data_IF_693852787058
#
_entry.id   IF_693852787058
#
_cell.length_a   1.000
_cell.length_b   1.000
_cell.length_c   1.000
_cell.angle_alpha   90.00
_cell.angle_beta   90.00
_cell.angle_gamma   90.00
#
_symmetry.space_group_name_H-M   'P 1'
#
loop_
_entity.id
_entity.type
_entity.pdbx_description
1 polymer ?
#
# COMPACT_ATOMS: atom_id res chain seq x y z
N UNK A 1 -93.79 -25.10 -41.62
CA UNK A 1 -93.55 -24.67 -40.32
C UNK A 1 -92.76 -23.29 -40.39
N UNK A 2 -93.11 -22.12 -40.12
CA UNK A 2 -92.75 -20.98 -39.93
C UNK A 2 -92.15 -20.47 -39.01
N UNK A 3 -90.59 -21.04 -39.23
CA UNK A 3 -89.68 -20.62 -38.28
C UNK A 3 -89.19 -19.53 -38.44
N UNK A 4 -88.66 -18.15 -38.36
CA UNK A 4 -88.13 -17.18 -38.63
C UNK A 4 -86.38 -18.03 -38.35
N UNK A 5 -85.41 -18.22 -38.84
CA UNK A 5 -84.23 -17.49 -38.53
C UNK A 5 -83.97 -16.76 -37.54
N UNK A 6 -83.49 -17.03 -36.16
CA UNK A 6 -82.58 -16.27 -35.05
C UNK A 6 -81.30 -16.37 -35.59
N UNK A 7 -80.25 -15.11 -35.80
CA UNK A 7 -78.74 -15.13 -35.89
C UNK A 7 -78.86 -14.39 -34.52
N UNK A 8 -77.36 -14.55 -33.99
CA UNK A 8 -77.03 -14.02 -32.71
C UNK A 8 -75.80 -13.80 -32.93
N UNK A 9 -75.17 -12.44 -32.94
CA UNK A 9 -73.54 -11.68 -33.53
C UNK A 9 -72.68 -11.71 -32.31
N UNK A 10 -71.41 -12.59 -32.24
CA UNK A 10 -70.58 -12.51 -31.19
C UNK A 10 -69.65 -11.41 -31.46
N UNK A 11 -69.49 -10.44 -30.90
CA UNK A 11 -68.12 -9.74 -31.23
C UNK A 11 -66.81 -10.02 -30.19
N UNK A 12 -66.08 -10.40 -31.15
CA UNK A 12 -64.41 -10.73 -30.45
C UNK A 12 -63.24 -9.83 -30.94
N UNK A 13 -63.55 -9.42 -30.01
CA UNK A 13 -62.19 -8.42 -29.63
C UNK A 13 -60.44 -8.78 -29.39
N UNK A 14 -59.50 -8.61 -30.41
CA UNK A 14 -58.19 -8.98 -29.80
C UNK A 14 -57.21 -7.89 -30.06
N UNK A 15 -57.07 -8.15 -28.70
CA UNK A 15 -55.84 -6.93 -28.28
C UNK A 15 -54.48 -7.14 -28.69
N UNK A 16 -53.31 -6.60 -28.96
CA UNK A 16 -52.13 -6.73 -29.39
C UNK A 16 -51.40 -7.46 -28.01
N UNK A 17 -50.50 -8.15 -28.36
CA UNK A 17 -49.62 -9.06 -27.24
C UNK A 17 -48.97 -8.09 -26.66
N UNK A 18 -48.58 -7.71 -25.09
CA UNK A 18 -47.71 -6.51 -25.08
C UNK A 18 -46.28 -7.07 -24.79
N UNK A 19 -45.91 -6.02 -25.28
CA UNK A 19 -44.01 -6.28 -25.40
C UNK A 19 -43.12 -5.60 -24.42
N UNK A 20 -41.72 -6.26 -23.84
CA UNK A 20 -41.46 -6.08 -22.74
C UNK A 20 -39.61 -5.24 -23.94
N UNK A 21 -39.13 -4.50 -23.32
CA UNK A 21 -37.47 -4.13 -23.76
C UNK A 21 -37.20 -3.62 -23.06
N UNK A 22 -35.85 -4.56 -22.35
CA UNK A 22 -34.95 -4.22 -21.28
C UNK A 22 -33.73 -3.79 -22.00
N UNK A 23 -33.54 -3.24 -23.04
CA UNK A 23 -32.32 -2.67 -23.79
C UNK A 23 -31.55 -3.56 -23.89
N UNK A 24 -30.16 -3.43 -24.41
CA UNK A 24 -29.59 -4.14 -24.38
C UNK A 24 -28.44 -4.14 -23.45
N UNK A 25 -27.79 -5.50 -23.27
CA UNK A 25 -26.50 -5.79 -22.55
C UNK A 25 -25.70 -4.50 -22.45
N UNK A 26 -25.19 -4.42 -21.14
CA UNK A 26 -23.86 -4.01 -20.83
C UNK A 26 -22.64 -4.35 -19.73
N UNK A 27 -21.82 -3.58 -20.23
CA UNK A 27 -20.40 -4.03 -19.37
C UNK A 27 -20.28 -2.72 -19.03
N UNK A 28 -19.68 -2.75 -17.46
CA UNK A 28 -19.28 -1.75 -16.75
C UNK A 28 -18.24 -2.06 -15.84
N UNK A 29 -17.65 -1.02 -15.19
CA UNK A 29 -16.71 -1.24 -14.05
C UNK A 29 -17.46 -1.57 -12.32
N UNK A 30 -16.93 -2.37 -11.69
CA UNK A 30 -16.91 -2.37 -10.38
C UNK A 30 -17.44 -0.95 -9.51
N UNK A 31 -16.32 -0.06 -10.00
CA UNK A 31 -16.15 0.97 -8.91
C UNK A 31 -17.07 1.99 -9.65
N UNK A 32 -18.02 1.49 -11.07
CA UNK A 32 -19.02 2.39 -11.10
C UNK A 32 -20.03 2.23 -10.08
N UNK A 33 -20.79 3.27 -9.76
CA UNK A 33 -21.82 2.92 -8.68
C UNK A 33 -23.05 2.69 -9.05
N UNK A 34 -23.12 3.18 -10.76
CA UNK A 34 -24.52 2.72 -10.87
C UNK A 34 -24.93 2.40 -12.48
N UNK A 35 -25.73 1.93 -13.13
CA UNK A 35 -26.61 1.68 -14.72
C UNK A 35 -27.65 2.16 -14.71
N UNK A 36 -27.42 3.02 -15.57
CA UNK A 36 -28.95 3.50 -16.46
C UNK A 36 -29.21 2.82 -17.04
N UNK A 37 -30.78 2.79 -16.90
CA UNK A 37 -31.60 1.82 -17.39
C UNK A 37 -32.40 2.41 -19.13
N UNK A 38 -32.68 2.19 -19.79
CA UNK A 38 -33.64 2.70 -20.84
C UNK A 38 -34.45 1.42 -21.39
N UNK A 39 -35.61 1.07 -20.18
CA UNK A 39 -36.67 0.00 -20.38
C UNK A 39 -37.96 0.35 -21.25
N UNK A 40 -38.57 -0.33 -21.84
CA UNK A 40 -39.06 0.13 -22.78
C UNK A 40 -40.66 -0.50 -22.83
N UNK A 41 -42.08 -0.60 -23.26
CA UNK A 41 -42.95 -1.14 -23.18
C UNK A 41 -43.87 -0.92 -24.32
N UNK A 42 -44.65 -1.97 -25.07
CA UNK A 42 -45.62 -1.66 -25.78
C UNK A 42 -47.05 -2.47 -25.51
N UNK A 43 -48.26 -2.05 -25.86
CA UNK A 43 -49.05 -2.61 -25.21
C UNK A 43 -49.54 -3.33 -23.91
N UNK A 44 -48.72 -1.92 -23.12
CA UNK A 44 -49.11 -2.40 -21.83
C UNK A 44 -48.89 -1.14 -20.92
N UNK A 45 -49.42 -1.31 -19.63
CA UNK A 45 -49.54 0.77 -19.29
C UNK A 45 -47.96 0.59 -18.86
N UNK A 46 -47.22 -0.33 -18.41
CA UNK A 46 -46.08 0.17 -17.76
C UNK A 46 -45.24 -1.38 -17.34
N UNK A 47 -44.08 -1.17 -16.74
CA UNK A 47 -43.51 -2.08 -16.21
C UNK A 47 -42.52 -2.29 -15.32
N UNK A 48 -42.23 -3.56 -14.67
CA UNK A 48 -41.60 -3.98 -13.78
C UNK A 48 -40.49 -4.22 -13.56
N UNK A 49 -39.06 -3.99 -12.97
CA UNK A 49 -37.99 -4.68 -12.97
C UNK A 49 -37.70 -5.30 -11.53
N UNK A 50 -36.81 -6.00 -12.09
CA UNK A 50 -36.41 -7.15 -11.29
C UNK A 50 -34.85 -7.55 -11.44
N UNK A 51 -33.88 -8.23 -10.60
CA UNK A 51 -33.00 -8.69 -10.36
C UNK A 51 -32.81 -9.84 -9.95
N UNK A 52 -31.49 -10.82 -10.32
CA UNK A 52 -30.70 -11.84 -10.04
C UNK A 52 -30.22 -11.83 -8.44
N UNK A 53 -29.79 -10.58 -8.50
CA UNK A 53 -28.75 -9.76 -7.65
C UNK A 53 -29.21 -9.52 -6.56
N UNK A 54 -28.43 -8.33 -5.76
CA UNK A 54 -29.20 -8.10 -4.47
C UNK A 54 -28.63 -6.51 -4.62
N UNK A 55 -28.63 -5.65 -5.68
CA UNK A 55 -28.48 -4.65 -5.89
C UNK A 55 -30.25 -4.00 -5.70
N UNK A 56 -30.12 -2.61 -5.86
CA UNK A 56 -31.27 -2.00 -5.72
C UNK A 56 -31.60 -1.24 -7.11
N UNK A 57 -33.06 -0.58 -7.37
CA UNK A 57 -33.30 0.17 -8.23
C UNK A 57 -33.48 1.98 -7.78
N UNK A 58 -32.88 2.72 -8.09
CA UNK A 58 -33.22 4.16 -7.91
C UNK A 58 -34.22 4.77 -9.19
N UNK A 59 -35.22 5.77 -9.14
CA UNK A 59 -36.01 5.83 -7.91
C UNK A 59 -36.65 4.78 -7.32
N UNK A 60 -37.20 4.01 -7.96
CA UNK A 60 -37.93 2.86 -8.08
C UNK A 60 -38.03 1.57 -9.23
N UNK A 61 -38.24 0.11 -8.74
CA UNK A 61 -38.52 -0.40 -9.88
C UNK A 61 -39.21 -0.48 -10.86
N UNK A 62 -40.49 0.17 -10.57
CA UNK A 62 -41.28 0.38 -11.43
C UNK A 62 -41.01 1.80 -12.85
N UNK A 63 -40.21 2.34 -12.34
CA UNK A 63 -39.82 3.17 -13.31
C UNK A 63 -38.86 2.44 -14.59
N UNK A 64 -39.16 2.74 -16.01
CA UNK A 64 -38.28 2.26 -16.73
C UNK A 64 -37.49 3.17 -17.24
N UNK A 65 -36.76 4.07 -16.77
CA UNK A 65 -35.37 4.31 -16.66
C UNK A 65 -35.14 4.69 -15.52
N UNK A 66 -34.94 3.44 -14.47
CA UNK A 66 -34.55 3.80 -13.57
C UNK A 66 -32.83 3.06 -13.72
N UNK A 67 -32.48 3.41 -12.50
CA UNK A 67 -30.94 3.36 -12.08
C UNK A 67 -30.59 2.08 -11.57
N UNK A 68 -29.86 1.25 -11.91
CA UNK A 68 -29.48 0.15 -11.05
C UNK A 68 -27.97 0.32 -10.77
N UNK A 69 -28.42 -0.06 -9.23
CA UNK A 69 -26.77 0.53 -8.34
C UNK A 69 -26.91 -1.22 -7.87
N UNK A 70 -25.77 -1.39 -8.30
CA UNK A 70 -24.56 -3.32 -8.05
C UNK A 70 -24.88 -3.08 -6.51
N UNK A 71 -24.97 -3.98 -5.79
CA UNK A 71 -24.38 -4.36 -4.47
C UNK A 71 -22.96 -4.97 -4.75
N UNK A 72 -21.85 -4.87 -3.21
CA UNK A 72 -21.20 -5.38 -3.11
C UNK A 72 -20.97 -7.08 -3.46
N UNK A 73 -21.98 -7.71 -3.52
CA UNK A 73 -22.23 -9.17 -3.98
C UNK A 73 -22.25 -9.26 -5.03
N UNK A 74 -23.02 -8.67 -5.81
CA UNK A 74 -23.08 -8.37 -7.42
C UNK A 74 -21.85 -7.88 -8.48
N UNK A 75 -20.69 -6.89 -7.18
CA UNK A 75 -19.59 -6.67 -8.23
C UNK A 75 -18.90 -7.96 -7.72
N UNK A 76 -19.01 -8.68 -6.87
CA UNK A 76 -18.13 -10.34 -6.34
C UNK A 76 -18.39 -11.15 -7.37
N UNK A 77 -19.50 -11.60 -7.67
CA UNK A 77 -20.14 -12.54 -8.80
C UNK A 77 -19.28 -11.95 -10.43
N UNK A 78 -19.51 -10.18 -10.27
CA UNK A 78 -18.85 -10.43 -11.96
C UNK A 78 -20.04 -9.87 -12.78
N UNK A 79 -21.60 -10.19 -12.85
CA UNK A 79 -22.72 -10.58 -13.51
C UNK A 79 -23.94 -10.42 -13.00
N UNK A 80 -24.80 -9.87 -13.16
CA UNK A 80 -26.18 -9.70 -12.74
C UNK A 80 -27.37 -9.44 -14.16
N UNK A 81 -28.19 -9.97 -13.86
CA UNK A 81 -29.24 -10.50 -15.04
C UNK A 81 -30.64 -9.78 -14.47
N UNK A 82 -31.11 -8.07 -15.58
CA UNK A 82 -32.38 -7.85 -15.15
C UNK A 82 -33.21 -8.33 -15.79
N UNK A 83 -34.59 -8.09 -15.60
CA UNK A 83 -35.53 -8.41 -16.17
C UNK A 83 -36.61 -7.18 -15.98
N UNK A 84 -37.27 -7.27 -17.55
CA UNK A 84 -38.16 -6.29 -17.46
C UNK A 84 -39.34 -6.67 -18.11
N UNK A 85 -40.12 -6.71 -17.11
CA UNK A 85 -42.01 -7.06 -17.23
C UNK A 85 -42.66 -6.77 -16.77
N UNK A 86 -43.56 -6.68 -18.02
CA UNK A 86 -44.63 -5.34 -18.37
C UNK A 86 -45.75 -5.77 -17.59
N UNK A 87 -46.45 -4.39 -17.05
CA UNK A 87 -47.64 -4.44 -16.36
C UNK A 87 -49.13 -3.87 -16.57
N UNK A 88 -50.12 -4.22 -15.90
CA UNK A 88 -51.34 -3.04 -16.95
C UNK A 88 -51.89 -3.53 -17.93
N UNK A 89 -51.13 -5.23 -18.74
CA UNK A 89 -52.03 -6.17 -20.03
C UNK A 89 -53.02 -6.27 -20.34
N UNK A 90 -54.45 -5.82 -19.68
CA UNK A 90 -55.22 -6.05 -20.14
C UNK A 90 -55.57 -7.65 -19.52
N UNK A 91 -56.06 -8.05 -20.84
CA UNK A 91 -56.89 -9.85 -20.70
C UNK A 91 -55.42 -10.29 -20.94
N UNK A 92 -54.24 -10.15 -21.39
CA UNK A 92 -52.95 -10.36 -22.02
C UNK A 92 -52.23 -11.03 -20.88
N UNK A 93 -51.21 -12.02 -20.89
CA UNK A 93 -50.12 -12.33 -20.06
C UNK A 93 -49.23 -11.22 -20.00
N UNK A 94 -48.08 -11.16 -19.09
CA UNK A 94 -47.34 -10.56 -18.90
C UNK A 94 -46.15 -11.38 -19.67
N UNK A 95 -45.19 -10.34 -20.47
CA UNK A 95 -44.30 -10.24 -20.87
C UNK A 95 -43.02 -9.84 -20.70
N UNK A 96 -41.55 -10.34 -21.02
CA UNK A 96 -40.56 -10.04 -20.03
C UNK A 96 -39.37 -10.28 -21.18
N UNK A 97 -38.58 -9.17 -20.60
CA UNK A 97 -37.16 -8.95 -21.65
C UNK A 97 -35.66 -9.16 -20.72
N UNK A 98 -34.82 -9.96 -20.80
CA UNK A 98 -34.24 -9.85 -20.11
C UNK A 98 -32.61 -8.65 -20.81
N UNK A 99 -31.94 -8.44 -19.82
CA UNK A 99 -30.72 -7.78 -19.77
C UNK A 99 -29.26 -7.53 -18.83
N UNK A 100 -28.31 -8.53 -19.55
CA UNK A 100 -27.53 -8.83 -18.40
C UNK A 100 -26.33 -8.09 -18.72
N UNK A 101 -25.52 -7.16 -17.18
CA UNK A 101 -24.62 -6.38 -16.96
C UNK A 101 -24.10 -7.41 -16.12
N UNK A 102 -22.25 -7.12 -17.30
CA UNK A 102 -21.03 -7.66 -17.03
C UNK A 102 -20.44 -6.65 -16.08
N UNK A 103 -20.02 -7.17 -14.81
CA UNK A 103 -19.59 -6.24 -14.16
C UNK A 103 -17.85 -6.43 -14.23
N UNK A 104 -16.76 -5.79 -14.62
CA UNK A 104 -15.57 -5.95 -14.53
C UNK A 104 -15.04 -5.72 -13.03
N UNK A 105 -13.98 -6.39 -13.04
CA UNK A 105 -13.55 -5.96 -11.27
C UNK A 105 -12.49 -4.59 -11.51
N UNK A 106 -12.87 -3.81 -10.62
CA UNK A 106 -11.92 -2.45 -10.64
C UNK A 106 -10.30 -2.77 -10.53
N UNK A 107 -9.33 -1.95 -11.29
CA UNK A 107 -7.77 -2.04 -11.01
C UNK A 107 -7.40 -1.64 -9.73
N UNK A 108 -6.70 -2.56 -9.43
CA UNK A 108 -5.39 -2.04 -8.68
C UNK A 108 -4.13 -1.82 -8.71
N UNK A 109 -3.53 -0.81 -8.23
CA UNK A 109 -2.10 -0.69 -8.53
C UNK A 109 -1.60 -1.36 -6.40
N UNK A 110 0.20 -1.64 -6.81
CA UNK A 110 0.43 -1.49 -5.57
C UNK A 110 2.19 -1.11 -5.89
N UNK A 111 2.76 -0.10 -5.49
CA UNK A 111 3.84 0.89 -5.64
C UNK A 111 4.94 0.09 -4.52
N UNK A 112 4.70 -0.76 -4.05
CA UNK A 112 5.67 -1.34 -3.08
C UNK A 112 5.25 -0.76 -1.50
N UNK A 113 6.32 -1.20 -0.19
CA UNK A 113 6.50 -0.45 0.48
C UNK A 113 7.23 0.98 0.69
N UNK A 114 6.91 1.42 1.73
CA UNK A 114 7.92 2.81 2.66
C UNK A 114 9.22 1.99 2.60
N UNK A 115 10.15 3.32 1.72
CA UNK A 115 11.53 2.71 1.89
C UNK A 115 12.55 3.86 2.03
N UNK A 116 13.68 3.46 2.51
CA UNK A 116 14.48 4.84 2.71
C UNK A 116 16.23 4.06 2.27
N UNK A 117 16.70 5.01 1.29
CA UNK A 117 18.20 5.03 0.95
C UNK A 117 18.72 6.45 1.22
N UNK A 118 20.10 6.20 1.39
CA UNK A 118 21.05 6.89 1.43
C UNK A 118 21.27 8.28 0.18
N UNK A 119 21.86 9.27 0.42
CA UNK A 119 22.30 10.40 -0.41
C UNK A 119 23.45 10.04 -1.34
N UNK A 120 24.32 8.76 -0.83
CA UNK A 120 25.60 8.69 -1.28
C UNK A 120 25.08 7.37 -2.36
N UNK A 121 23.98 6.55 -2.35
CA UNK A 121 23.29 5.62 -3.10
C UNK A 121 22.14 5.82 -3.82
N UNK A 122 21.52 7.11 -4.40
CA UNK A 122 20.42 7.66 -4.66
C UNK A 122 19.63 7.14 -5.45
N UNK A 123 20.07 5.54 -5.50
CA UNK A 123 18.79 5.11 -6.83
C UNK A 123 17.79 4.05 -5.69
N UNK A 124 16.49 3.80 -6.46
CA UNK A 124 15.65 3.10 -5.71
C UNK A 124 15.23 2.30 -6.58
N UNK A 125 15.46 0.77 -7.05
CA UNK A 125 14.71 0.05 -7.81
C UNK A 125 13.21 -0.41 -7.34
N UNK A 126 12.47 -0.15 -8.19
CA UNK A 126 10.39 -0.12 -7.77
C UNK A 126 10.21 -1.42 -8.33
N UNK A 127 9.20 -1.91 -7.56
CA UNK A 127 8.49 -3.25 -7.67
C UNK A 127 7.40 -3.32 -7.69
N UNK A 128 6.71 -2.17 -8.77
CA UNK A 128 5.51 -1.98 -8.99
C UNK A 128 4.27 -3.27 -9.57
N UNK A 129 3.49 -3.40 -8.89
CA UNK A 129 2.52 -4.53 -9.83
C UNK A 129 1.03 -3.77 -10.13
N UNK A 130 0.49 -4.33 -11.24
CA UNK A 130 -1.18 -3.95 -11.41
C UNK A 130 -1.81 -5.16 -11.46
N UNK A 131 -3.11 -5.14 -10.99
CA UNK A 131 -3.90 -6.23 -11.14
C UNK A 131 -5.61 -5.48 -12.03
N UNK A 132 -5.85 -6.28 -12.90
CA UNK A 132 -7.28 -6.09 -13.90
C UNK A 132 -6.59 -5.20 -14.51
N UNK A 133 -5.67 -4.09 -15.20
CA UNK A 133 -5.13 -3.32 -15.91
C UNK A 133 -4.39 -3.60 -16.56
N UNK A 134 -3.84 -2.98 -17.63
CA UNK A 134 -2.50 -3.77 -18.48
C UNK A 134 -1.41 -3.23 -18.34
N UNK A 135 -0.96 -1.80 -17.73
CA UNK A 135 0.18 -1.27 -16.84
C UNK A 135 0.09 -0.36 -15.90
N UNK A 136 1.03 -0.21 -15.87
CA UNK A 136 0.86 1.11 -14.79
C UNK A 136 2.33 2.66 -15.38
N UNK A 137 1.88 3.82 -14.99
CA UNK A 137 2.97 5.02 -14.69
C UNK A 137 3.18 5.65 -13.83
N UNK A 138 4.63 5.36 -13.85
CA UNK A 138 5.26 6.19 -12.91
C UNK A 138 5.03 7.63 -12.16
N UNK A 139 5.21 8.01 -11.71
CA UNK A 139 5.39 9.50 -11.44
C UNK A 139 5.42 10.28 -9.65
N UNK A 140 6.02 11.11 -9.75
CA UNK A 140 6.26 11.90 -8.65
C UNK A 140 5.97 13.15 -7.99
N UNK A 141 6.10 13.65 -6.69
CA UNK A 141 6.21 15.03 -6.55
C UNK A 141 7.38 15.27 -6.59
N UNK A 142 8.83 14.55 -6.38
CA UNK A 142 10.10 15.10 -6.84
C UNK A 142 10.55 15.52 -7.71
N UNK A 143 11.80 15.63 -8.39
CA UNK A 143 12.63 15.97 -9.41
C UNK A 143 13.64 15.14 -9.70
N UNK A 144 13.55 13.58 -9.20
CA UNK A 144 14.34 12.26 -9.79
C UNK A 144 13.40 12.15 -11.23
N UNK A 145 14.58 10.69 -11.76
CA UNK A 145 14.11 10.61 -12.98
C UNK A 145 13.85 8.75 -12.68
N UNK A 146 13.26 8.53 -13.74
CA UNK A 146 12.49 6.98 -13.89
C UNK A 146 13.24 5.88 -14.94
N UNK A 147 14.02 5.05 -15.12
CA UNK A 147 15.00 4.45 -15.90
C UNK A 147 14.63 2.96 -15.66
N UNK A 148 14.25 2.27 -16.91
CA UNK A 148 14.59 2.87 -18.07
C UNK A 148 13.33 3.93 -18.62
N UNK A 149 12.28 3.66 -17.88
CA UNK A 149 11.27 4.84 -18.41
C UNK A 149 10.11 4.52 -17.19
N UNK A 150 8.92 5.76 -17.24
CA UNK A 150 7.97 6.08 -15.75
C UNK A 150 7.09 4.62 -16.60
N UNK A 151 6.99 3.89 -16.85
CA UNK A 151 6.00 2.66 -17.90
C UNK A 151 6.41 1.78 -16.99
N UNK A 152 7.93 1.25 -16.77
CA UNK A 152 8.33 -0.26 -16.76
C UNK A 152 8.23 -0.14 -15.56
N UNK A 153 7.26 -1.28 -14.90
CA UNK A 153 6.95 -1.10 -13.23
C UNK A 153 8.29 -1.42 -12.21
N UNK A 154 9.19 -2.29 -12.71
CA UNK A 154 10.49 -2.45 -12.61
C UNK A 154 11.27 -1.40 -12.41
N UNK A 155 11.24 0.00 -12.93
CA UNK A 155 11.85 1.29 -13.04
C UNK A 155 12.74 1.35 -11.71
N UNK A 156 13.68 2.16 -12.38
CA UNK A 156 14.57 2.43 -10.71
C UNK A 156 14.47 3.76 -10.87
N UNK A 157 13.85 4.61 -9.91
CA UNK A 157 14.03 5.69 -9.44
C UNK A 157 15.44 6.25 -9.00
N UNK A 158 15.99 7.43 -9.71
CA UNK A 158 16.79 8.09 -9.39
C UNK A 158 16.93 9.23 -8.85
N UNK A 159 17.08 9.32 -7.36
CA UNK A 159 17.05 10.95 -6.90
C UNK A 159 18.08 12.22 -7.27
N UNK A 160 17.44 13.41 -7.39
CA UNK A 160 18.30 14.91 -7.76
C UNK A 160 17.71 15.02 -6.42
N UNK A 161 19.66 16.08 -6.79
CA UNK A 161 20.07 16.70 -5.59
C UNK A 161 18.78 17.45 -4.82
N UNK A 162 17.66 17.95 -5.39
CA UNK A 162 16.96 18.69 -4.66
C UNK A 162 16.05 17.38 -3.94
N UNK A 163 15.68 16.60 -4.02
CA UNK A 163 14.98 15.41 -3.43
C UNK A 163 15.92 15.13 -2.68
N UNK A 164 17.18 15.16 -2.49
CA UNK A 164 18.14 14.97 -1.20
C UNK A 164 18.49 16.04 -0.49
N UNK A 165 18.20 16.91 -0.89
CA UNK A 165 17.90 17.93 0.35
C UNK A 165 16.66 18.64 0.80
N UNK A 166 15.20 17.85 0.35
CA UNK A 166 14.06 18.22 0.85
C UNK A 166 13.96 16.89 1.80
N UNK A 167 14.47 15.65 1.15
CA UNK A 167 15.07 14.20 2.71
C UNK A 167 13.56 13.56 2.44
N UNK A 168 12.72 13.77 1.72
CA UNK A 168 11.34 13.45 1.19
C UNK A 168 10.89 12.95 -0.16
N UNK A 169 10.03 12.08 -0.55
CA UNK A 169 9.44 12.05 -2.09
C UNK A 169 8.27 11.20 -1.90
N UNK A 170 7.50 11.56 -2.21
CA UNK A 170 6.25 10.55 -2.77
C UNK A 170 6.43 10.06 -4.63
N UNK A 171 6.48 8.73 -4.51
CA UNK A 171 6.48 8.16 -5.68
C UNK A 171 4.84 7.11 -5.99
N UNK A 172 4.40 7.57 -7.54
CA UNK A 172 3.04 7.02 -7.09
C UNK A 172 2.88 6.33 -8.50
N UNK A 173 2.26 5.01 -8.17
CA UNK A 173 1.89 4.03 -9.11
C UNK A 173 0.62 4.40 -9.87
N UNK A 174 0.00 4.89 -11.05
CA UNK A 174 -1.17 4.74 -11.49
C UNK A 174 -1.15 3.85 -12.35
N UNK A 175 -2.58 3.07 -12.24
CA UNK A 175 -2.72 1.65 -13.29
C UNK A 175 -3.24 2.70 -14.80
N UNK A 176 -3.01 2.17 -16.02
CA UNK A 176 -3.34 2.54 -17.11
C UNK A 176 -4.03 1.16 -18.17
N UNK A 177 -4.67 1.41 -18.92
CA UNK A 177 -5.63 0.30 -20.04
C UNK A 177 -6.30 -0.04 -19.33
N UNK A 178 -7.52 0.53 -18.41
CA UNK A 178 -8.10 -0.13 -17.45
C UNK A 178 -9.52 -0.29 -17.75
N UNK A 179 -9.64 -0.04 -19.11
CA UNK A 179 -11.23 -0.52 -20.06
C UNK A 179 -11.87 0.89 -19.29
N UNK A 180 -13.02 0.10 -19.03
CA UNK A 180 -14.17 1.00 -18.57
C UNK A 180 -13.97 1.36 -17.35
N UNK A 181 -12.82 1.39 -16.62
CA UNK A 181 -12.79 1.05 -15.05
C UNK A 181 -11.53 2.50 -14.86
N UNK A 182 -11.99 3.49 -13.80
CA UNK A 182 -11.37 4.70 -13.92
C UNK A 182 -9.76 4.01 -13.28
N UNK A 183 -8.71 4.94 -13.21
CA UNK A 183 -7.29 4.87 -12.76
C UNK A 183 -7.37 4.58 -11.59
N UNK A 184 -6.54 3.79 -10.91
CA UNK A 184 -6.21 3.43 -9.51
C UNK A 184 -4.55 3.66 -9.31
N UNK A 185 -4.40 5.00 -8.17
CA UNK A 185 -3.31 4.91 -7.55
C UNK A 185 -2.80 4.70 -6.59
N UNK A 186 -1.93 4.07 -6.43
CA UNK A 186 -1.17 3.75 -5.20
C UNK A 186 0.80 4.54 -4.90
N UNK A 187 0.61 4.80 -3.54
CA UNK A 187 1.88 5.59 -3.08
C UNK A 187 3.04 5.14 -2.37
N UNK A 188 3.88 5.14 -2.58
CA UNK A 188 5.09 4.75 -1.81
C UNK A 188 5.95 6.09 -1.46
N UNK A 189 6.00 6.02 -0.18
CA UNK A 189 7.13 7.08 0.23
C UNK A 189 8.77 6.76 0.49
N UNK A 190 9.42 7.30 0.37
CA UNK A 190 10.64 7.31 -0.03
C UNK A 190 11.42 8.53 0.88
N UNK A 191 12.36 7.77 1.74
CA UNK A 191 12.70 8.93 2.80
C UNK A 191 14.57 9.28 2.29
N UNK A 192 15.22 9.92 2.44
CA UNK A 192 16.78 10.05 1.46
C UNK A 192 17.14 10.32 2.80
N UNK A 193 18.17 9.64 3.42
CA UNK A 193 18.91 9.95 4.58
C UNK A 193 20.59 10.70 4.30
N UNK A 194 20.44 11.62 4.70
CA UNK A 194 21.94 12.99 4.46
C UNK A 194 23.11 12.07 5.04
N UNK A 195 24.28 11.98 3.75
CA UNK A 195 25.62 11.46 4.47
C UNK A 195 26.09 11.72 5.32
N UNK A 196 25.74 12.69 6.48
CA UNK A 196 26.47 13.10 7.71
C UNK A 196 26.68 12.10 8.82
N UNK A 197 26.27 10.72 8.85
CA UNK A 197 26.42 9.95 10.09
C UNK A 197 27.58 9.95 10.27
N UNK A 198 27.75 11.10 11.62
CA UNK A 198 29.04 10.40 12.11
C UNK A 198 28.70 10.03 13.55
N UNK A 199 30.21 9.26 13.95
CA UNK A 199 29.99 8.53 15.21
C UNK A 199 31.58 9.10 15.67
N UNK A 200 31.68 9.54 17.09
CA UNK A 200 32.92 9.74 17.86
C UNK A 200 32.90 9.29 19.38
N UNK A 201 33.66 8.47 19.81
CA UNK A 201 33.57 7.15 20.71
C UNK A 201 34.51 8.16 22.02
N UNK A 202 35.46 9.19 21.80
CA UNK A 202 36.61 9.70 22.48
C UNK A 202 37.90 9.51 22.04
N UNK A 203 39.32 9.57 22.35
CA UNK A 203 40.49 9.52 22.08
C UNK A 203 40.88 8.50 23.09
N UNK A 204 42.08 7.98 22.77
CA UNK A 204 42.87 6.60 23.39
C UNK A 204 43.02 7.24 24.93
N UNK A 205 42.85 6.52 25.95
CA UNK A 205 42.95 7.31 27.48
C UNK A 205 43.47 5.74 28.47
N UNK A 206 44.29 6.38 29.39
CA UNK A 206 44.84 5.48 30.25
C UNK A 206 44.14 5.55 31.81
N UNK A 207 43.72 4.14 32.11
CA UNK A 207 43.12 4.32 33.72
C UNK A 207 43.65 2.93 34.23
N UNK A 208 43.14 2.90 35.73
CA UNK A 208 43.74 2.09 36.51
C UNK A 208 42.85 1.02 36.39
N UNK A 209 43.10 -0.25 36.57
CA UNK A 209 42.51 -1.34 35.87
C UNK A 209 41.33 -2.19 36.82
N UNK A 210 41.42 -1.34 38.48
CA UNK A 210 40.61 -1.29 39.25
C UNK A 210 38.92 -0.70 39.48
N UNK A 211 39.20 0.34 38.17
CA UNK A 211 38.15 1.19 38.04
C UNK A 211 37.20 1.07 37.23
N UNK A 212 35.90 1.50 36.69
CA UNK A 212 35.31 1.25 35.62
C UNK A 212 35.62 2.39 34.72
N UNK A 213 35.57 2.62 33.46
CA UNK A 213 35.58 3.60 32.47
C UNK A 213 33.69 3.87 32.31
N UNK A 214 33.61 5.30 32.30
CA UNK A 214 32.78 5.86 32.09
C UNK A 214 32.45 6.62 30.65
N UNK A 215 32.00 5.82 29.56
CA UNK A 215 31.94 6.26 28.26
C UNK A 215 31.42 7.49 28.02
N UNK A 216 31.02 8.16 26.76
CA UNK A 216 31.04 9.92 26.55
C UNK A 216 30.56 9.81 24.85
N UNK A 217 30.06 9.13 23.97
CA UNK A 217 30.07 8.72 23.02
C UNK A 217 28.84 9.97 22.31
N UNK A 218 29.27 10.64 21.23
CA UNK A 218 28.39 11.62 20.20
C UNK A 218 28.11 10.55 18.75
N UNK A 219 26.73 10.76 18.65
CA UNK A 219 26.82 10.48 16.89
C UNK A 219 25.87 11.66 16.24
N UNK A 220 25.51 11.54 15.00
CA UNK A 220 24.81 12.86 14.65
C UNK A 220 24.17 12.12 13.34
N UNK A 221 22.59 11.89 13.26
CA UNK A 221 21.85 11.75 11.96
C UNK A 221 21.71 10.26 12.62
N UNK A 222 22.38 9.34 12.75
CA UNK A 222 21.80 7.83 13.00
C UNK A 222 21.11 8.23 14.60
N UNK A 223 20.16 7.47 15.35
CA UNK A 223 19.23 7.23 16.32
C UNK A 223 19.83 6.64 17.38
N UNK A 224 21.09 6.08 17.27
CA UNK A 224 20.96 5.03 18.55
C UNK A 224 23.02 4.44 17.97
N UNK A 225 23.55 3.95 18.70
CA UNK A 225 24.71 2.72 18.87
C UNK A 225 24.75 1.85 19.11
N UNK A 226 25.74 0.79 19.23
CA UNK A 226 25.53 -0.84 20.03
C UNK A 226 27.42 -0.53 20.07
N UNK A 227 27.36 -0.79 21.60
CA UNK A 227 29.23 -0.90 22.36
C UNK A 227 29.76 -2.03 21.76
N UNK A 228 30.62 -2.48 21.75
CA UNK A 228 31.27 -3.95 21.62
C UNK A 228 32.90 -3.88 21.73
N UNK A 229 33.21 -4.86 22.39
CA UNK A 229 34.99 -5.16 22.59
C UNK A 229 35.20 -6.62 21.90
N UNK A 230 36.54 -6.59 21.94
CA UNK A 230 37.01 -8.30 21.81
C UNK A 230 37.73 -8.49 23.10
N UNK A 231 37.93 -7.50 24.16
CA UNK A 231 38.07 -8.02 25.48
C UNK A 231 36.92 -8.39 26.18
N UNK A 232 36.83 -9.03 27.58
CA UNK A 232 36.19 -9.79 28.13
C UNK A 232 35.47 -9.00 29.09
N UNK A 233 35.33 -8.18 29.19
CA UNK A 233 34.74 -7.00 30.22
C UNK A 233 33.33 -6.95 30.01
N UNK A 234 32.76 -5.63 30.67
CA UNK A 234 31.24 -5.93 31.17
C UNK A 234 30.61 -4.63 30.94
N UNK A 235 29.98 -4.20 29.58
CA UNK A 235 29.09 -2.88 29.49
C UNK A 235 27.81 -2.50 30.58
N UNK A 236 27.77 -1.66 30.94
CA UNK A 236 26.46 -1.22 31.60
C UNK A 236 25.37 -1.43 31.18
N UNK A 237 25.29 -1.16 29.59
CA UNK A 237 24.17 -1.34 28.70
C UNK A 237 24.80 -0.95 27.43
N UNK A 238 24.83 -1.74 26.30
CA UNK A 238 25.58 -2.01 25.22
C UNK A 238 24.97 -0.83 24.16
N UNK A 239 23.68 -0.07 24.63
CA UNK A 239 22.94 0.76 23.74
C UNK A 239 23.13 2.22 24.35
N UNK A 240 23.33 2.35 25.73
CA UNK A 240 23.52 3.86 26.36
C UNK A 240 25.31 4.11 25.49
N UNK A 241 24.96 5.29 24.96
CA UNK A 241 26.28 6.02 24.64
C UNK A 241 26.91 6.26 25.78
N UNK A 242 26.75 6.65 26.90
CA UNK A 242 27.22 7.20 28.36
C UNK A 242 27.73 6.06 29.03
N UNK A 243 27.20 4.68 28.72
CA UNK A 243 27.66 3.24 29.55
C UNK A 243 28.96 3.57 29.91
N UNK A 244 28.83 2.83 31.17
CA UNK A 244 30.07 2.40 31.64
C UNK A 244 30.46 1.09 31.53
N UNK A 245 31.90 0.92 31.84
CA UNK A 245 32.74 -0.46 30.63
C UNK A 245 33.24 -0.50 32.13
N UNK A 246 33.36 -2.21 32.53
CA UNK A 246 33.60 -3.05 33.81
C UNK A 246 34.58 -3.90 33.10
N UNK A 247 36.11 -3.69 33.25
CA UNK A 247 37.15 -4.25 32.51
C UNK A 247 37.55 -5.81 33.37
N UNK A 248 37.55 -6.94 31.93
CA UNK A 248 37.63 -8.12 32.26
C UNK A 248 39.41 -8.66 33.09
N UNK A 249 39.24 -9.85 33.26
CA UNK A 249 40.61 -10.40 33.86
C UNK A 249 41.31 -10.21 32.89
N UNK A 250 41.09 -10.28 31.39
CA UNK A 250 42.16 -10.73 30.36
C UNK A 250 42.48 -9.63 29.82
N UNK A 251 41.12 -8.54 29.74
CA UNK A 251 41.97 -6.84 29.34
C UNK A 251 42.72 -6.38 31.08
N UNK A 252 42.84 -6.53 31.78
CA UNK A 252 43.66 -6.36 32.73
C UNK A 252 45.23 -6.82 32.83
N UNK A 253 45.57 -8.16 32.19
CA UNK A 253 45.94 -9.27 31.86
C UNK A 253 46.78 -8.76 30.75
N UNK A 254 45.91 -8.11 29.89
CA UNK A 254 46.80 -7.55 28.55
C UNK A 254 46.79 -6.14 28.25
N UNK A 255 46.90 -5.41 29.31
CA UNK A 255 46.95 -3.82 30.16
C UNK A 255 46.82 -2.99 28.60
N UNK A 256 45.46 -3.55 28.19
CA UNK A 256 45.01 -2.39 27.20
C UNK A 256 43.82 -3.77 26.28
N UNK A 257 42.34 -2.38 25.87
CA UNK A 257 41.12 -2.87 25.15
C UNK A 257 40.55 -1.89 24.16
N UNK A 258 40.50 -2.60 23.15
CA UNK A 258 39.45 -1.83 21.95
C UNK A 258 38.39 -1.53 22.67
N UNK A 259 37.19 -0.76 22.21
CA UNK A 259 35.95 -0.50 22.27
C UNK A 259 35.57 0.27 21.04
N UNK A 260 34.49 -0.28 20.80
CA UNK A 260 33.70 0.00 19.41
C UNK A 260 32.57 0.68 19.97
N UNK A 261 32.26 1.54 19.27
CA UNK A 261 30.60 1.87 18.72
C UNK A 261 30.03 1.78 17.22
N UNK A 262 29.45 1.18 17.15
CA UNK A 262 28.45 0.90 15.54
C UNK A 262 27.46 1.53 16.23
N UNK A 263 26.87 2.79 14.94
CA UNK A 263 25.72 3.43 14.76
C UNK A 263 24.72 2.57 14.40
N UNK A 264 23.29 2.74 14.66
CA UNK A 264 21.98 2.00 14.58
C UNK A 264 21.36 2.87 14.45
N UNK A 265 20.00 2.51 13.61
CA UNK A 265 18.87 3.20 13.32
C UNK A 265 19.70 4.59 11.79
N UNK A 266 20.52 3.58 11.22
CA UNK A 266 20.84 4.65 9.81
C UNK A 266 20.09 4.99 9.05
N UNK A 267 18.71 4.71 9.08
CA UNK A 267 17.84 5.04 8.12
C UNK A 267 18.96 3.90 6.59
N UNK A 268 18.38 4.55 5.44
CA UNK A 268 18.96 4.05 4.18
C UNK A 268 20.86 3.90 4.23
N UNK A 269 21.31 4.87 5.04
CA UNK A 269 23.05 4.65 4.96
C UNK A 269 23.36 3.74 5.80
N UNK A 270 24.70 3.05 5.31
CA UNK A 270 25.49 1.84 6.03
C UNK A 270 26.14 2.54 7.40
N UNK A 271 26.38 1.69 8.57
CA UNK A 271 26.48 1.93 9.81
C UNK A 271 28.13 2.51 9.69
N UNK A 272 28.53 3.22 10.43
CA UNK A 272 29.63 3.67 10.92
C UNK A 272 29.64 3.47 12.00
N UNK A 273 31.50 2.99 12.09
CA UNK A 273 32.20 2.59 13.57
C UNK A 273 33.39 3.45 14.08
N UNK A 274 33.81 3.63 14.84
CA UNK A 274 34.22 4.71 15.58
C UNK A 274 35.18 3.41 16.60
N UNK A 275 36.21 3.99 17.37
CA UNK A 275 36.92 2.95 18.29
C UNK A 275 37.93 3.50 18.89
N UNK A 276 38.25 3.65 19.81
CA UNK A 276 39.43 3.90 20.82
C UNK A 276 39.80 3.04 21.98
N UNK A 277 41.21 3.11 22.42
CA UNK A 277 42.28 2.12 22.79
C UNK A 277 42.06 2.53 24.41
N UNK A 278 41.70 1.68 24.97
CA UNK A 278 42.01 2.16 26.92
C UNK A 278 43.26 1.45 27.43
N UNK A 279 44.15 2.01 27.54
CA UNK A 279 45.61 1.92 28.36
C UNK A 279 45.27 1.22 29.57
N UNK A 280 45.43 0.17 30.16
CA UNK A 280 45.37 -0.12 31.41
C UNK A 280 45.89 -0.02 32.71
N UNK A 281 46.73 0.44 33.34
CA UNK A 281 47.69 0.34 34.48
C UNK A 281 47.21 -0.30 35.41
N UNK A 282 47.95 -1.68 36.22
CA UNK A 282 48.25 -1.76 37.08
C UNK A 282 48.35 -1.25 38.47
N UNK A 283 47.65 -1.46 39.67
CA UNK A 283 47.46 -0.26 40.67
C UNK A 283 48.84 -0.50 41.41
N UNK A 284 49.48 0.18 41.44
CA UNK A 284 50.61 0.69 42.50
C UNK A 284 50.67 -0.57 43.40
N UNK A 285 51.43 -1.32 43.78
CA UNK A 285 51.42 -2.78 45.09
C UNK A 285 52.56 -1.31 45.94
N UNK A 286 51.97 -0.76 46.66
CA UNK A 286 53.33 -0.46 48.22
C UNK A 286 54.00 -1.58 48.04
N UNK A 287 55.10 -1.84 47.62
CA UNK A 287 55.85 -2.79 48.48
C UNK A 287 56.14 -2.08 50.52
N UNK A 288 55.69 -2.85 51.04
CA UNK A 288 55.89 -2.48 52.49
C UNK A 288 57.15 -3.29 52.47
N UNK A 289 58.49 -2.25 52.55
CA UNK A 289 59.28 -2.98 52.83
C UNK A 289 59.48 -2.88 54.64
N UNK A 290 59.11 -4.27 55.08
CA UNK A 290 59.54 -4.52 56.23
C UNK A 290 61.35 -4.42 56.71
N UNK A 291 61.23 -3.23 57.59
CA UNK A 291 62.33 -3.27 57.76
C UNK A 291 62.64 -4.23 59.36
N UNK A 292 63.37 -5.74 58.84
CA UNK A 292 63.88 -6.00 60.49
C UNK A 292 64.75 -5.39 60.83
N UNK A 293 65.02 -5.16 62.58
CA UNK A 293 66.00 -5.16 62.99
C UNK A 293 65.92 -6.20 64.32
#
# INVERSE_FOLDING_TARGET
GLCNAYSDDVIITLTDIPVSLASSDQTVCADISSVSLNGGVLNAIGGIWSTNGTGIFTPSDSDLNATYVPSTGDTMVGNVTLTLTTTGNGLCNAYNDLMNITITPAPIAFAGNDTSVCSTNPVVPLGGSVITATGGIWTTNGSGTFTPNDTDLNAIYETSLSDQTIGTVQIYLTTTGNGLCNAFTDTVNLTITPTSITVFVGNDTLVCGDDSLVLNAAITTATGGIWSTLGDGLFSDTTDLNASYFFGPNDTVANTVDLYLTTTGNGGCSAQVDSFQVDIQDPLELAVMSSDT
#
